data_IF_055805026494
#
_entry.id   IF_055805026494
#
_cell.length_a   1.000
_cell.length_b   1.000
_cell.length_c   1.000
_cell.angle_alpha   90.00
_cell.angle_beta   90.00
_cell.angle_gamma   90.00
#
_symmetry.space_group_name_H-M   'P 1'
#
loop_
_entity.id
_entity.type
_entity.pdbx_description
1 polymer ?
#
# COMPACT_ATOMS: atom_id res chain seq x y z
N UNK A 1 16.34 -0.88 2.07
CA UNK A 1 15.41 -0.94 2.89
C UNK A 1 14.90 -1.98 4.30
N UNK A 2 14.91 -1.43 5.43
CA UNK A 2 14.34 -1.98 6.49
C UNK A 2 12.94 -2.11 6.13
N UNK A 3 11.90 -3.17 6.63
CA UNK A 3 10.20 -2.89 6.50
C UNK A 3 9.78 -1.57 7.07
N UNK A 4 10.95 -1.30 8.31
CA UNK A 4 10.08 -0.22 9.01
C UNK A 4 10.36 1.46 8.16
N UNK A 5 11.39 1.47 7.49
CA UNK A 5 11.67 2.19 6.23
C UNK A 5 10.50 2.29 5.08
N UNK A 6 10.60 0.89 4.70
CA UNK A 6 9.48 0.96 3.92
C UNK A 6 8.23 1.76 4.26
N UNK A 7 7.84 0.82 5.58
CA UNK A 7 6.19 1.79 5.81
C UNK A 7 6.45 3.22 5.55
N UNK A 8 7.47 3.95 5.96
CA UNK A 8 7.45 5.04 6.35
C UNK A 8 7.32 5.84 4.33
N UNK A 9 7.69 5.04 3.89
CA UNK A 9 7.51 5.95 2.24
C UNK A 9 6.40 6.55 1.65
N UNK A 10 6.50 7.55 1.33
CA UNK A 10 5.61 8.75 1.07
C UNK A 10 4.57 8.30 -0.31
N UNK A 11 3.38 8.22 -0.13
CA UNK A 11 2.93 8.39 -1.28
C UNK A 11 1.65 8.86 -1.76
N UNK A 12 1.08 9.35 -2.71
CA UNK A 12 -0.33 9.90 -3.05
C UNK A 12 -1.27 8.85 -3.49
N UNK A 13 -2.90 8.99 -2.33
CA UNK A 13 -3.61 7.67 -2.81
C UNK A 13 -5.42 8.37 -2.68
N UNK A 14 -5.99 7.88 -2.91
CA UNK A 14 -7.43 8.46 -2.54
C UNK A 14 -7.74 8.96 -1.15
N UNK A 15 -6.92 8.49 -0.38
CA UNK A 15 -7.18 9.20 0.99
C UNK A 15 -6.15 10.56 0.91
N UNK A 16 -5.54 11.30 0.35
CA UNK A 16 -4.43 12.04 0.45
C UNK A 16 -3.20 12.20 0.25
N UNK A 17 -1.96 12.65 0.94
CA UNK A 17 -0.92 12.48 0.55
C UNK A 17 -0.41 11.65 2.10
N UNK A 18 0.30 10.39 2.03
CA UNK A 18 0.59 9.48 3.45
C UNK A 18 1.47 8.66 3.41
N UNK A 19 1.93 8.20 4.43
CA UNK A 19 2.86 6.57 4.10
C UNK A 19 1.85 5.32 3.57
N UNK A 20 2.93 4.36 3.66
CA UNK A 20 2.20 3.30 3.11
C UNK A 20 1.81 2.55 4.62
N UNK A 21 2.23 2.71 6.08
CA UNK A 21 1.88 2.40 7.14
C UNK A 21 0.31 3.19 7.66
N UNK A 22 0.11 4.74 7.02
CA UNK A 22 -0.63 5.10 7.59
C UNK A 22 -1.97 4.56 6.53
N UNK A 23 -1.59 4.58 5.54
CA UNK A 23 -2.68 3.86 4.57
C UNK A 23 -3.04 2.26 5.00
N UNK A 24 -2.15 1.50 5.18
CA UNK A 24 -2.85 0.12 5.47
C UNK A 24 -3.23 0.27 6.63
N UNK A 25 -3.23 1.42 7.54
CA UNK A 25 -4.04 1.17 8.82
C UNK A 25 -5.34 1.57 8.29
N UNK A 26 -5.23 2.65 7.75
CA UNK A 26 -6.56 3.37 6.83
C UNK A 26 -7.58 2.02 6.37
N UNK A 27 -6.70 1.29 5.68
CA UNK A 27 -7.64 0.32 5.16
C UNK A 27 -8.18 -0.89 6.12
N UNK A 28 -7.45 -0.96 6.93
CA UNK A 28 -8.05 -1.78 8.32
C UNK A 28 -8.71 -1.19 8.79
N UNK A 29 -9.16 0.19 9.66
CA UNK A 29 -9.78 0.88 9.82
C UNK A 29 -10.96 0.93 8.94
N UNK A 30 -11.55 0.82 7.90
CA UNK A 30 -12.36 1.55 6.50
C UNK A 30 -12.66 -0.13 6.95
N UNK A 31 -12.13 -1.51 6.50
CA UNK A 31 -12.78 -2.24 6.66
C UNK A 31 -13.61 -2.83 8.45
N UNK A 32 -12.94 -2.45 9.57
CA UNK A 32 -13.66 -2.93 10.47
C UNK A 32 -15.15 -1.86 10.30
N UNK A 33 -14.76 -0.34 10.25
CA UNK A 33 -16.21 0.35 10.42
C UNK A 33 -17.56 -0.44 9.39
N UNK A 34 -17.27 -0.70 8.13
CA UNK A 34 -17.47 -1.11 7.03
C UNK A 34 -18.43 -2.30 6.94
N UNK A 35 -17.53 -3.05 7.87
CA UNK A 35 -18.11 -4.81 8.64
C UNK A 35 -18.66 -5.35 6.95
N UNK A 36 -19.09 -5.91 6.99
CA UNK A 36 -20.11 -6.88 5.97
C UNK A 36 -20.32 -5.70 4.75
N UNK A 37 -20.22 -4.87 5.02
CA UNK A 37 -20.23 -3.68 3.68
C UNK A 37 -18.59 -3.36 3.34
N UNK A 38 -18.01 -3.77 3.44
CA UNK A 38 -17.02 -3.15 3.08
C UNK A 38 -16.50 -3.50 1.50
N UNK A 39 -16.49 -2.77 0.76
CA UNK A 39 -16.24 -2.84 -0.43
C UNK A 39 -14.49 -2.98 -0.70
N UNK A 40 -14.06 -4.07 -0.96
CA UNK A 40 -12.47 -4.69 -1.17
C UNK A 40 -12.42 -4.11 -2.74
N UNK A 41 -13.50 -4.25 -3.77
CA UNK A 41 -13.00 -3.52 -5.10
C UNK A 41 -12.51 -1.46 -4.47
N UNK A 42 -13.58 -1.02 -3.91
CA UNK A 42 -13.22 0.54 -3.47
C UNK A 42 -12.90 1.17 -2.09
N UNK A 43 -11.83 0.53 -1.25
CA UNK A 43 -12.17 0.81 0.12
C UNK A 43 -11.96 2.33 0.49
N UNK A 44 -11.81 3.10 -0.80
CA UNK A 44 -11.55 4.57 -0.61
C UNK A 44 -12.26 5.19 -1.54
N UNK A 45 -13.29 4.67 -2.62
CA UNK A 45 -13.87 4.96 -3.81
C UNK A 45 -13.24 5.09 -5.17
N UNK A 46 -12.17 4.86 -5.26
CA UNK A 46 -11.65 4.32 -6.74
C UNK A 46 -11.45 2.95 -6.55
N UNK A 47 -11.26 2.17 -7.70
CA UNK A 47 -10.53 1.21 -8.12
C UNK A 47 -9.01 0.58 -8.21
N UNK A 48 -8.63 -0.29 -7.99
CA UNK A 48 -6.80 -0.08 -8.24
C UNK A 48 -6.03 0.94 -7.06
N UNK A 49 -7.32 0.61 -5.94
CA UNK A 49 -6.41 1.23 -4.20
C UNK A 49 -5.16 0.52 -4.00
N UNK A 50 -4.84 -0.39 -4.74
CA UNK A 50 -3.18 -1.12 -4.10
C UNK A 50 -2.24 -0.50 -5.37
N UNK A 51 -2.73 -0.17 -5.99
CA UNK A 51 -1.93 0.56 -7.30
C UNK A 51 -1.10 1.93 -6.44
N UNK A 52 -1.29 2.08 -5.47
CA UNK A 52 -1.25 3.21 -4.87
C UNK A 52 0.15 3.32 -4.40
N UNK A 53 0.03 1.92 -3.31
CA UNK A 53 1.37 1.74 -2.60
C UNK A 53 2.03 1.04 -3.76
N UNK A 54 1.95 0.04 -5.06
CA UNK A 54 3.11 -0.30 -5.85
C UNK A 54 3.82 0.71 -6.31
N UNK A 55 3.11 1.41 -6.93
CA UNK A 55 4.12 3.14 -7.24
C UNK A 55 5.14 3.48 -6.61
N UNK A 56 4.58 3.56 -5.17
CA UNK A 56 5.55 3.90 -3.67
C UNK A 56 6.26 2.60 -3.76
N UNK A 57 6.51 1.86 -3.70
CA UNK A 57 7.29 0.69 -3.72
C UNK A 57 8.00 0.64 -4.83
N UNK A 58 8.04 0.62 -6.17
CA UNK A 58 8.55 0.68 -7.64
C UNK A 58 9.49 1.85 -7.32
N UNK A 59 9.12 3.08 -7.72
CA UNK A 59 9.45 4.57 -7.32
C UNK A 59 10.65 4.56 -6.17
N UNK A 60 10.47 3.69 -4.46
CA UNK A 60 11.88 3.75 -3.98
C UNK A 60 12.85 2.37 -4.11
N UNK A 61 12.40 1.49 -5.39
CA UNK A 61 12.98 0.60 -6.03
C UNK A 61 12.90 -0.60 -5.09
N UNK A 62 11.73 -1.25 -4.14
CA UNK A 62 11.37 -2.21 -3.54
C UNK A 62 11.30 -3.35 -4.03
N UNK A 63 10.16 -2.85 -5.30
CA UNK A 63 9.50 -4.31 -6.23
C UNK A 63 10.25 -3.66 -7.49
N UNK A 64 10.45 -4.48 -8.31
CA UNK A 64 10.34 -4.10 -9.71
C UNK A 64 9.41 -3.93 -10.46
N UNK A 65 8.95 -3.11 -11.39
CA UNK A 65 8.22 -2.52 -11.79
C UNK A 65 8.43 -0.99 -13.09
N UNK A 66 7.17 -0.95 -13.81
CA UNK A 66 7.86 0.76 -14.43
C UNK A 66 6.53 1.10 -14.24
N UNK A 67 6.67 2.85 -13.68
CA UNK A 67 5.83 3.92 -13.91
C UNK A 67 6.10 4.98 -15.16
N UNK A 68 4.64 5.14 -15.36
CA UNK A 68 4.63 5.88 -16.97
C UNK A 68 5.00 7.70 -16.44
N UNK A 69 4.24 8.36 -17.14
CA UNK A 69 4.99 9.85 -17.42
C UNK A 69 4.40 10.50 -16.03
N UNK A 70 3.36 9.95 -15.69
CA UNK A 70 2.37 10.40 -14.59
C UNK A 70 2.76 9.94 -13.17
N UNK A 71 3.61 8.68 -12.85
CA UNK A 71 3.91 8.24 -11.93
C UNK A 71 2.89 7.25 -11.58
N UNK A 72 2.07 6.45 -12.00
CA UNK A 72 1.06 5.50 -12.19
C UNK A 72 1.85 4.12 -12.63
N UNK A 73 1.48 2.80 -12.37
CA UNK A 73 1.73 1.74 -12.40
C UNK A 73 1.44 1.56 -13.92
N UNK A 74 3.00 1.39 -14.72
CA UNK A 74 2.75 0.08 -16.45
C UNK A 74 2.60 -1.46 -16.11
N UNK A 75 3.63 -1.37 -15.40
CA UNK A 75 4.01 -2.78 -14.85
C UNK A 75 4.60 -2.95 -13.41
N UNK A 76 3.84 -4.22 -13.23
CA UNK A 76 4.60 -4.52 -11.80
C UNK A 76 5.05 -6.05 -11.67
N UNK A 77 5.93 -6.80 -10.67
CA UNK A 77 6.10 -8.03 -10.20
C UNK A 77 4.93 -7.79 -9.20
N UNK A 78 3.86 -8.43 -9.68
CA UNK A 78 2.34 -8.49 -8.46
C UNK A 78 3.05 -9.27 -7.20
N UNK A 79 3.35 -10.25 -7.40
CA UNK A 79 4.11 -11.48 -6.37
C UNK A 79 4.96 -10.63 -5.79
N UNK A 80 5.72 -10.11 -6.01
CA UNK A 80 6.90 -9.50 -5.24
C UNK A 80 6.22 -8.47 -4.40
N UNK A 81 5.42 -7.70 -5.32
CA UNK A 81 4.42 -6.73 -4.09
C UNK A 81 3.63 -7.12 -3.27
N UNK A 82 2.88 -8.01 -3.55
CA UNK A 82 2.34 -8.64 -2.33
C UNK A 82 3.07 -9.32 -1.29
N UNK A 83 4.04 -9.52 -1.49
CA UNK A 83 4.60 -10.25 -0.47
C UNK A 83 5.47 -9.47 0.50
N UNK A 84 5.60 -8.06 -0.66
CA UNK A 84 6.20 -7.02 0.27
C UNK A 84 4.93 -6.37 1.31
N UNK A 85 4.29 -6.53 0.93
CA UNK A 85 2.41 -5.75 1.36
C UNK A 85 2.50 -6.69 2.71
N UNK A 86 2.06 -7.94 2.37
CA UNK A 86 2.37 -8.71 3.71
C UNK A 86 2.92 -8.79 4.60
N UNK A 87 4.07 -8.84 4.62
CA UNK A 87 5.38 -8.60 5.44
C UNK A 87 5.19 -7.08 6.24
N UNK A 88 4.94 -6.56 5.51
CA UNK A 88 4.94 -5.01 6.32
C UNK A 88 3.26 -5.17 6.91
N UNK A 89 2.54 -5.33 6.43
CA UNK A 89 1.22 -5.81 7.60
C UNK A 89 1.66 -6.99 8.85
N UNK A 90 2.39 -7.71 8.37
CA UNK A 90 3.37 -8.67 9.50
C UNK A 90 3.84 -7.68 10.49
N UNK A 91 4.72 -6.99 10.08
CA UNK A 91 5.92 -6.18 10.76
C UNK A 91 5.14 -5.16 11.74
N UNK A 92 4.10 -4.87 11.01
CA UNK A 92 2.80 -3.28 11.97
C UNK A 92 2.50 -4.46 13.28
N UNK A 93 1.87 -5.68 13.24
CA UNK A 93 1.92 -6.39 14.32
C UNK A 93 3.01 -6.74 15.42
N UNK A 94 4.05 -6.66 15.24
CA UNK A 94 4.84 -7.43 15.72
C UNK A 94 4.86 -6.44 17.01
N UNK A 95 5.16 -7.05 18.23
CA UNK A 95 5.12 -6.32 19.79
C UNK A 95 6.46 -5.58 19.84
N UNK A 96 6.39 -4.45 19.77
CA UNK A 96 7.76 -4.18 20.55
C UNK A 96 8.22 -4.46 21.63
N UNK A 97 9.02 -5.14 21.73
CA UNK A 97 9.83 -6.02 23.11
C UNK A 97 10.53 -5.08 23.63
#
# INVERSE_FOLDING_TARGET
MTDDEILELKMKSDIGETTIREWLRELLLTLWREGEGFSGKRPFGNSGWEFDAYAALIKAGVVKGELDEYGHVEEVDRLEAENVIERLIMRMCERQM
#
